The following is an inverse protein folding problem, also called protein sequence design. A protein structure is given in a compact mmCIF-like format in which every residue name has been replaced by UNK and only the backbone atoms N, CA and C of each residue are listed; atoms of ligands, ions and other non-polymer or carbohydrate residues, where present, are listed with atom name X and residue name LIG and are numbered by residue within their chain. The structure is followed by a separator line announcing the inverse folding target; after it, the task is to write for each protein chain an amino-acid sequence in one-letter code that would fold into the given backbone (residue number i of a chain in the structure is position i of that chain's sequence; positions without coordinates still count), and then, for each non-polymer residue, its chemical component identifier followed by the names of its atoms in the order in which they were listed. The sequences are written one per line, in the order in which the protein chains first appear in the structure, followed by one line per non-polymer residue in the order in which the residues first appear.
data_IF_466095983063
#
_entry.id   IF_466095983063
#
_cell.length_a   1.000
_cell.length_b   1.000
_cell.length_c   1.000
_cell.angle_alpha   90.00
_cell.angle_beta   90.00
_cell.angle_gamma   90.00
#
_symmetry.space_group_name_H-M   'P 1'
#
loop_
_entity.id
_entity.type
_entity.pdbx_description
1 polymer ?
#
# COMPACT_ATOMS: atom_id res chain seq x y z
N UNK A 1 12.49 33.72 -15.60
CA UNK A 1 10.93 33.11 -15.69
C UNK A 1 11.24 32.13 -16.56
N UNK A 2 11.03 31.07 -16.06
CA UNK A 2 10.96 29.84 -16.61
C UNK A 2 9.82 29.21 -17.77
N UNK A 3 10.23 29.28 -18.96
CA UNK A 3 9.03 28.78 -19.78
C UNK A 3 7.71 27.66 -19.57
N UNK A 4 6.54 28.19 -19.75
CA UNK A 4 5.59 27.13 -19.54
C UNK A 4 5.80 26.14 -20.12
N UNK A 5 6.57 25.56 -20.84
CA UNK A 5 6.97 24.37 -21.52
C UNK A 5 7.65 23.69 -20.73
N UNK A 6 8.38 24.29 -19.67
CA UNK A 6 8.91 23.52 -18.82
C UNK A 6 8.43 22.77 -17.26
N UNK A 7 7.19 23.36 -17.43
CA UNK A 7 5.96 22.99 -16.63
C UNK A 7 5.62 21.90 -17.23
N UNK A 8 5.40 21.66 -18.40
CA UNK A 8 4.22 20.48 -19.02
C UNK A 8 5.60 19.35 -19.64
N UNK A 9 6.50 19.28 -19.45
CA UNK A 9 7.35 17.86 -19.33
C UNK A 9 6.97 17.47 -17.88
N UNK A 10 5.97 16.74 -17.89
CA UNK A 10 5.69 15.73 -17.35
C UNK A 10 6.78 14.65 -17.19
N UNK A 11 7.65 14.39 -16.39
CA UNK A 11 8.42 13.13 -16.26
C UNK A 11 7.73 12.24 -16.56
N UNK A 12 8.14 11.55 -17.61
CA UNK A 12 7.61 10.45 -18.09
C UNK A 12 7.41 9.33 -16.83
N UNK A 13 6.39 8.79 -16.41
CA UNK A 13 6.44 8.18 -15.18
C UNK A 13 6.78 6.26 -15.92
N UNK A 14 7.53 6.25 -14.92
CA UNK A 14 8.10 4.84 -14.96
C UNK A 14 7.72 3.86 -13.99
N UNK A 15 7.28 2.57 -14.40
CA UNK A 15 7.03 1.65 -13.59
C UNK A 15 7.72 0.59 -13.42
N UNK A 16 8.42 0.71 -12.42
CA UNK A 16 9.26 -0.76 -12.38
C UNK A 16 8.68 -1.92 -12.12
N UNK A 17 8.86 -3.36 -12.61
CA UNK A 17 8.09 -4.65 -12.14
C UNK A 17 9.72 -5.44 -12.10
N UNK A 18 9.18 -6.79 -10.82
CA UNK A 18 10.22 -7.63 -10.82
C UNK A 18 9.34 -9.04 -11.35
N UNK A 19 9.82 -9.44 -12.48
CA UNK A 19 9.33 -11.02 -12.69
C UNK A 19 9.69 -12.09 -11.88
N UNK A 20 9.54 -13.04 -11.18
CA UNK A 20 10.13 -14.28 -10.68
C UNK A 20 9.83 -15.45 -11.55
N UNK A 21 10.13 -16.48 -11.70
CA UNK A 21 9.72 -18.00 -12.15
C UNK A 21 10.34 -18.69 -11.46
N UNK A 22 10.44 -19.95 -11.04
CA UNK A 22 10.57 -21.42 -10.17
C UNK A 22 10.72 -21.64 -12.16
N UNK A 23 10.45 -21.42 -12.98
CA UNK A 23 10.74 -22.43 -14.34
C UNK A 23 11.86 -21.60 -14.92
N UNK A 24 12.24 -22.48 -15.26
CA UNK A 24 13.60 -21.93 -16.47
C UNK A 24 13.36 -21.23 -17.84
N UNK A 25 13.92 -19.85 -18.09
CA UNK A 25 13.49 -18.86 -19.10
C UNK A 25 13.85 -18.93 -20.02
N UNK A 26 13.18 -20.01 -20.63
CA UNK A 26 14.25 -20.12 -22.20
C UNK A 26 14.17 -18.66 -23.44
N UNK A 27 15.16 -18.53 -24.24
CA UNK A 27 14.84 -17.71 -25.14
C UNK A 27 13.72 -17.41 -25.98
N UNK A 28 12.95 -18.60 -26.25
CA UNK A 28 11.82 -18.54 -26.73
C UNK A 28 10.42 -17.65 -25.45
N UNK A 29 10.75 -18.55 -24.42
CA UNK A 29 9.93 -17.62 -23.39
C UNK A 29 10.47 -16.20 -23.23
N UNK A 30 11.27 -15.70 -23.25
CA UNK A 30 11.64 -14.87 -23.10
C UNK A 30 11.26 -13.91 -24.50
N UNK A 31 11.33 -14.28 -25.58
CA UNK A 31 10.60 -13.28 -26.79
C UNK A 31 9.44 -13.35 -27.00
N UNK A 32 8.50 -14.14 -26.42
CA UNK A 32 6.88 -14.36 -25.88
C UNK A 32 7.03 -13.10 -25.08
N UNK A 33 7.56 -13.23 -24.02
CA UNK A 33 7.06 -12.40 -22.98
C UNK A 33 7.51 -10.85 -23.38
N UNK A 34 8.81 -10.63 -23.89
CA UNK A 34 8.83 -9.48 -24.55
C UNK A 34 8.07 -9.15 -25.25
N UNK A 35 7.62 -9.99 -26.37
CA UNK A 35 6.31 -9.78 -27.07
C UNK A 35 5.09 -9.23 -26.96
N UNK A 36 4.57 -10.06 -25.38
CA UNK A 36 3.46 -9.27 -25.01
C UNK A 36 3.58 -7.69 -24.53
N UNK A 37 4.98 -8.08 -23.60
CA UNK A 37 4.81 -6.79 -22.37
C UNK A 37 5.00 -5.19 -23.29
N UNK A 38 5.67 -5.32 -25.04
CA UNK A 38 5.40 -4.33 -25.82
C UNK A 38 4.02 -3.57 -25.98
N UNK A 39 2.76 -4.76 -25.80
CA UNK A 39 1.24 -3.69 -25.31
C UNK A 39 1.46 -2.71 -24.13
N UNK A 40 2.29 -2.76 -23.58
CA UNK A 40 2.40 -2.23 -22.09
C UNK A 40 3.82 -0.90 -22.62
N UNK A 41 3.95 -0.90 -23.16
CA UNK A 41 5.21 -0.25 -23.83
C UNK A 41 6.49 -0.41 -22.71
N UNK A 42 6.96 -1.90 -22.72
CA UNK A 42 7.98 -2.18 -21.87
C UNK A 42 8.99 -1.65 -22.51
N UNK A 43 10.26 -1.67 -21.78
CA UNK A 43 11.47 -1.39 -22.24
C UNK A 43 12.65 -1.43 -20.56
N UNK A 44 13.74 -1.88 -20.93
CA UNK A 44 14.98 -2.10 -20.12
C UNK A 44 14.57 -3.68 -19.36
N UNK A 45 13.89 -4.88 -20.27
CA UNK A 45 13.96 -5.75 -19.93
C UNK A 45 15.47 -6.48 -19.94
N UNK A 46 15.26 -6.95 -18.77
CA UNK A 46 16.51 -7.57 -18.30
C UNK A 46 16.98 -9.05 -18.58
N UNK A 47 18.02 -9.99 -19.25
CA UNK A 47 18.01 -10.79 -19.09
C UNK A 47 17.72 -11.95 -17.98
N UNK A 48 16.75 -13.14 -17.54
CA UNK A 48 17.09 -13.73 -16.50
C UNK A 48 18.53 -13.97 -15.86
N UNK A 49 17.76 -13.49 -14.44
CA UNK A 49 19.40 -13.81 -13.47
C UNK A 49 18.85 -14.98 -12.65
N UNK A 50 19.62 -16.18 -12.82
CA UNK A 50 19.18 -17.17 -11.82
C UNK A 50 19.93 -17.39 -10.68
N UNK A 51 18.80 -17.39 -9.36
CA UNK A 51 19.13 -17.18 -7.88
C UNK A 51 20.01 -18.55 -7.71
N UNK A 52 20.55 -18.64 -6.48
CA UNK A 52 20.80 -19.75 -5.77
C UNK A 52 19.73 -20.68 -5.53
N UNK A 53 19.76 -21.64 -5.20
CA UNK A 53 18.91 -22.85 -4.50
C UNK A 53 18.50 -22.75 -3.51
N UNK A 54 17.25 -22.25 -3.19
CA UNK A 54 16.29 -22.29 -1.48
C UNK A 54 15.54 -23.08 -1.56
N UNK A 55 15.59 -23.49 -0.31
CA UNK A 55 14.15 -24.62 0.30
C UNK A 55 13.06 -23.66 0.40
N UNK A 56 13.15 -22.92 0.62
CA UNK A 56 11.64 -21.75 0.50
C UNK A 56 11.99 -20.87 -0.21
N UNK A 57 11.77 -20.40 -1.34
CA UNK A 57 11.81 -19.24 -1.93
C UNK A 57 10.56 -18.37 -1.95
N UNK A 58 11.54 -16.80 -1.69
CA UNK A 58 10.41 -16.34 -1.11
C UNK A 58 8.50 -15.85 -2.45
N UNK A 59 7.40 -16.29 -2.15
CA UNK A 59 6.59 -16.49 -2.63
C UNK A 59 6.34 -17.50 -3.10
N UNK A 60 7.29 -18.42 -3.40
CA UNK A 60 6.63 -19.95 -3.79
C UNK A 60 6.72 -21.23 -2.77
N UNK A 61 6.57 -20.61 -1.46
CA UNK A 61 6.59 -21.88 -0.47
C UNK A 61 5.79 -22.74 -0.47
N UNK A 62 5.08 -23.17 -1.45
CA UNK A 62 4.07 -24.15 -2.00
C UNK A 62 4.72 -25.50 -3.09
N UNK A 63 6.23 -24.83 -3.43
CA UNK A 63 7.26 -25.28 -4.35
C UNK A 63 8.10 -26.26 -2.92
N UNK A 64 8.55 -27.53 -2.99
CA UNK A 64 9.79 -28.08 -2.82
C UNK A 64 10.78 -27.65 -3.39
N UNK A 65 11.70 -26.86 -2.42
CA UNK A 65 13.30 -26.26 -2.87
C UNK A 65 13.36 -25.35 -4.49
N UNK A 66 13.48 -24.12 -4.98
CA UNK A 66 13.60 -24.40 -6.64
C UNK A 66 14.96 -23.19 -6.14
N UNK A 67 15.54 -23.16 -7.76
CA UNK A 67 16.24 -21.77 -8.28
C UNK A 67 15.11 -20.88 -8.74
N UNK A 68 15.35 -19.48 -8.75
CA UNK A 68 14.27 -18.58 -8.79
C UNK A 68 14.98 -17.52 -10.29
N UNK A 69 14.13 -17.80 -11.30
CA UNK A 69 14.85 -16.98 -12.51
C UNK A 69 14.15 -15.54 -11.91
N UNK A 70 14.93 -14.67 -12.50
CA UNK A 70 14.91 -13.01 -11.99
C UNK A 70 14.57 -12.55 -13.08
N UNK A 71 13.95 -11.52 -13.64
CA UNK A 71 13.64 -10.67 -14.91
C UNK A 71 13.54 -9.46 -14.08
N UNK A 72 13.66 -8.41 -14.17
CA UNK A 72 13.44 -6.85 -14.14
C UNK A 72 13.06 -5.99 -15.62
N UNK A 73 11.92 -5.86 -15.48
CA UNK A 73 11.71 -4.56 -16.60
C UNK A 73 11.07 -3.39 -16.05
N UNK A 74 10.58 -2.59 -16.99
CA UNK A 74 9.97 -1.46 -16.41
C UNK A 74 8.92 -0.83 -17.92
N UNK A 75 7.57 -0.45 -17.72
CA UNK A 75 6.64 0.15 -18.20
C UNK A 75 6.16 1.35 -18.30
N UNK A 76 5.96 2.27 -19.36
CA UNK A 76 5.57 3.18 -19.47
C UNK A 76 3.73 3.79 -19.05
N UNK A 77 2.96 2.70 -19.60
CA UNK A 77 1.73 2.40 -18.89
C UNK A 77 2.10 1.94 -17.74
N UNK A 78 0.61 2.54 -17.18
CA UNK A 78 0.62 2.06 -15.59
C UNK A 78 -0.50 0.58 -15.39
N UNK A 79 0.34 -0.46 -14.90
CA UNK A 79 -0.50 -1.83 -15.24
C UNK A 79 -0.33 -2.23 -13.68
N UNK A 80 -1.30 -3.36 -13.32
CA UNK A 80 -1.31 -3.84 -12.09
C UNK A 80 -0.44 -5.27 -12.73
N UNK A 81 0.15 -5.35 -10.94
CA UNK A 81 1.35 -7.13 -11.46
C UNK A 81 0.99 -7.93 -11.78
N UNK A 82 -0.69 -8.02 -11.44
CA UNK A 82 -1.61 -9.21 -11.51
C UNK A 82 -1.98 -9.54 -13.11
N UNK A 83 -1.84 -8.53 -13.53
CA UNK A 83 -2.37 -8.37 -15.22
C UNK A 83 -1.31 -8.83 -15.95
N UNK A 84 -0.31 -8.21 -15.71
CA UNK A 84 1.00 -8.92 -16.52
C UNK A 84 1.29 -9.88 -16.30
N UNK A 85 1.30 -10.71 -15.01
CA UNK A 85 1.59 -11.93 -14.30
C UNK A 85 0.50 -12.76 -15.44
N UNK A 86 -0.75 -12.95 -15.40
CA UNK A 86 -1.43 -13.27 -16.60
C UNK A 86 -1.55 -13.00 -17.47
N UNK A 87 -0.73 -11.89 -18.52
CA UNK A 87 -0.82 -12.01 -19.60
C UNK A 87 0.49 -12.55 -20.35
N UNK A 88 1.90 -12.88 -19.32
CA UNK A 88 2.92 -13.97 -19.54
C UNK A 88 2.55 -15.33 -19.30
N UNK A 89 1.53 -15.53 -17.86
CA UNK A 89 1.15 -16.87 -18.00
C UNK A 89 0.40 -17.41 -19.26
N UNK A 90 -0.56 -16.65 -19.51
CA UNK A 90 -0.94 -17.20 -21.43
C UNK A 90 -0.03 -16.65 -22.50
N UNK A 91 0.85 -16.17 -22.62
CA UNK A 91 1.44 -16.39 -23.78
C UNK A 91 2.99 -16.95 -23.81
N UNK A 92 3.39 -17.54 -21.89
CA UNK A 92 4.74 -18.76 -22.33
C UNK A 92 4.00 -19.91 -21.83
N UNK A 93 2.63 -20.28 -21.47
CA UNK A 93 2.41 -21.36 -21.35
C UNK A 93 2.52 -22.22 -20.06
N UNK A 94 3.07 -21.46 -18.95
CA UNK A 94 3.35 -21.69 -17.97
C UNK A 94 2.35 -21.62 -16.78
N UNK A 95 2.71 -22.75 -15.59
CA UNK A 95 1.61 -22.54 -14.75
C UNK A 95 2.04 -21.57 -13.72
N UNK A 96 0.74 -20.99 -13.49
CA UNK A 96 0.54 -19.99 -12.20
C UNK A 96 1.30 -20.00 -11.05
N UNK A 97 1.09 -21.19 -10.88
CA UNK A 97 2.30 -21.28 -9.63
C UNK A 97 3.33 -21.23 -9.11
N UNK A 98 3.90 -21.28 -10.65
CA UNK A 98 5.60 -20.56 -11.16
C UNK A 98 6.11 -19.33 -11.13
N UNK A 99 5.21 -18.49 -11.47
CA UNK A 99 5.17 -17.20 -12.23
C UNK A 99 4.48 -16.69 -10.63
N UNK A 100 5.40 -15.15 -10.55
CA UNK A 100 4.89 -13.99 -9.54
C UNK A 100 5.36 -12.96 -10.29
N UNK A 101 4.86 -11.53 -10.39
CA UNK A 101 4.81 -10.33 -10.71
C UNK A 101 4.74 -9.57 -9.99
N UNK A 102 5.81 -8.78 -9.36
CA UNK A 102 5.68 -7.52 -8.35
C UNK A 102 6.23 -6.42 -8.70
N UNK A 103 5.95 -5.25 -7.88
CA UNK A 103 6.69 -4.18 -8.44
C UNK A 103 7.69 -4.23 -7.53
N UNK A 104 8.95 -3.63 -8.66
CA UNK A 104 10.14 -3.28 -7.94
C UNK A 104 10.52 -2.85 -6.91
N UNK A 105 10.53 -3.24 -5.56
CA UNK A 105 10.85 -2.73 -4.37
C UNK A 105 10.15 -2.89 -3.31
N UNK A 106 8.87 -3.69 -4.04
CA UNK A 106 8.19 -4.36 -2.82
C UNK A 106 8.17 -5.53 -2.02
N UNK A 107 8.24 -5.59 -0.84
CA UNK A 107 8.66 -6.99 -0.28
C UNK A 107 7.80 -7.64 -0.55
N UNK A 108 8.30 -9.17 -0.51
CA UNK A 108 7.55 -10.19 -0.86
C UNK A 108 6.43 -10.22 0.24
N UNK A 109 5.70 -10.50 0.29
CA UNK A 109 4.82 -10.33 1.73
C UNK A 109 4.79 -12.03 1.68
N UNK A 110 5.11 -12.98 2.15
CA UNK A 110 5.03 -14.00 2.11
C UNK A 110 3.85 -14.61 2.85
N UNK A 111 2.79 -14.96 1.68
CA UNK A 111 1.39 -15.63 2.25
C UNK A 111 1.73 -16.90 3.58
N UNK A 112 1.97 -16.36 4.33
CA UNK A 112 1.84 -17.65 5.03
C UNK A 112 0.41 -18.84 4.61
N UNK A 113 0.13 -19.40 4.44
CA UNK A 113 -0.88 -20.07 4.12
C UNK A 113 -1.92 -19.92 5.26
N UNK A 114 -2.80 -19.25 5.27
CA UNK A 114 -3.45 -18.68 6.58
C UNK A 114 -4.16 -20.33 5.94
N UNK A 115 -4.23 -21.11 6.84
CA UNK A 115 -4.68 -22.32 6.79
C UNK A 115 -3.90 -22.99 7.53
N UNK A 116 -2.96 -22.95 8.93
CA UNK A 116 -2.51 -23.95 9.84
C UNK A 116 -3.61 -22.93 10.83
N UNK A 117 -4.93 -23.06 10.83
CA UNK A 117 -5.33 -23.03 12.18
C UNK A 117 -5.34 -24.35 12.69
N UNK A 118 -3.73 -24.12 13.33
CA UNK A 118 -4.19 -25.21 14.64
C UNK A 118 -4.68 -24.59 15.32
N UNK A 119 -6.28 -24.48 15.38
CA UNK A 119 -7.53 -24.86 16.62
C UNK A 119 -6.54 -25.62 17.46
N UNK A 120 -6.18 -25.19 18.39
CA UNK A 120 -5.78 -25.51 19.46
C UNK A 120 -6.97 -25.93 20.07
N UNK A 121 -7.46 -27.59 20.22
CA UNK A 121 -8.72 -27.93 20.65
C UNK A 121 -9.12 -27.72 21.65
N UNK A 122 -8.24 -27.33 22.55
CA UNK A 122 -8.24 -26.37 24.10
C UNK A 122 -8.61 -24.62 23.67
N UNK A 123 -8.15 -24.03 22.53
CA UNK A 123 -8.74 -22.72 22.40
C UNK A 123 -10.02 -22.21 22.64
N UNK A 124 -10.13 -21.93 24.19
CA UNK A 124 -11.85 -21.44 24.56
C UNK A 124 -12.03 -20.29 22.88
N UNK A 125 -13.31 -20.55 22.28
CA UNK A 125 -13.71 -19.25 21.67
C UNK A 125 -13.62 -18.11 22.48
N UNK A 126 -13.08 -16.38 21.95
CA UNK A 126 -13.20 -15.62 22.72
C UNK A 126 -14.80 -15.16 23.21
N UNK A 127 -15.96 -16.24 22.13
CA UNK A 127 -17.44 -15.51 22.41
C UNK A 127 -17.93 -16.42 23.28
N UNK A 128 -17.06 -17.84 23.92
CA UNK A 128 -18.05 -18.61 24.81
C UNK A 128 -17.40 -17.72 26.61
N UNK A 129 -16.66 -16.81 26.64
CA UNK A 129 -16.58 -16.04 27.64
C UNK A 129 -17.56 -14.97 28.01
N UNK A 130 -18.20 -14.77 29.27
CA UNK A 130 -19.59 -14.05 29.19
C UNK A 130 -18.63 -12.57 29.38
N UNK A 131 -19.10 -11.87 28.53
CA UNK A 131 -18.48 -10.30 28.40
C UNK A 131 -18.86 -9.50 29.86
N UNK A 132 -17.67 -9.16 30.47
CA UNK A 132 -17.80 -8.41 31.67
C UNK A 132 -18.35 -7.13 31.56
N UNK A 133 -19.31 -6.88 31.99
CA UNK A 133 -20.24 -5.54 31.87
C UNK A 133 -18.88 -4.75 32.08
N UNK A 134 -18.14 -3.97 31.27
CA UNK A 134 -17.56 -3.30 31.61
C UNK A 134 -18.14 -1.64 31.82
N UNK A 135 -18.13 -0.60 32.65
CA UNK A 135 -19.02 0.51 32.89
C UNK A 135 -18.25 1.33 31.92
N UNK A 136 -19.16 1.82 30.85
CA UNK A 136 -18.70 2.58 29.52
C UNK A 136 -19.29 4.16 29.77
N UNK A 137 -19.94 4.34 30.78
CA UNK A 137 -20.54 5.73 30.98
C UNK A 137 -19.95 6.67 30.85
N UNK A 138 -18.87 6.50 30.60
CA UNK A 138 -17.52 7.68 30.47
C UNK A 138 -17.31 7.81 28.89
N UNK A 139 -17.35 6.84 28.30
CA UNK A 139 -17.45 6.68 26.69
C UNK A 139 -18.40 7.25 25.94
N UNK A 140 -19.40 7.42 26.34
CA UNK A 140 -21.18 7.88 25.73
C UNK A 140 -21.61 9.01 26.74
N UNK A 141 -22.42 9.79 26.34
CA UNK A 141 -23.47 10.65 26.95
C UNK A 141 -22.44 12.44 27.22
N UNK A 142 -23.67 12.54 27.82
CA UNK A 142 -22.87 14.11 28.93
C UNK A 142 -21.51 13.67 29.57
N UNK A 143 -21.36 12.42 30.30
CA UNK A 143 -20.06 12.39 30.83
C UNK A 143 -19.09 12.45 29.42
N UNK A 144 -18.98 12.21 28.50
CA UNK A 144 -18.09 12.30 27.31
C UNK A 144 -17.50 13.84 27.20
N UNK A 145 -18.75 14.20 26.77
CA UNK A 145 -18.52 15.41 26.39
C UNK A 145 -17.98 16.49 27.87
N UNK A 146 -18.29 16.37 28.34
CA UNK A 146 -17.64 17.11 29.80
C UNK A 146 -15.68 16.48 29.69
N UNK A 147 -15.59 15.40 29.65
CA UNK A 147 -14.23 14.86 29.65
C UNK A 147 -13.80 15.57 28.70
N UNK A 148 -13.99 15.56 27.52
CA UNK A 148 -13.52 16.01 25.75
C UNK A 148 -13.53 18.04 26.11
N UNK A 149 -14.30 18.50 26.49
CA UNK A 149 -14.44 19.55 26.83
C UNK A 149 -13.15 20.34 28.23
N UNK A 150 -13.50 19.44 29.14
CA UNK A 150 -12.31 19.67 29.81
C UNK A 150 -10.44 19.10 29.77
N UNK A 151 -10.67 18.19 28.94
CA UNK A 151 -9.08 18.14 27.89
C UNK A 151 -8.66 19.05 27.02
N UNK A 152 -9.65 19.51 26.36
CA UNK A 152 -9.43 20.52 25.19
C UNK A 152 -9.32 22.19 26.20
N UNK A 153 -9.47 22.45 27.20
CA UNK A 153 -9.24 23.36 27.95
C UNK A 153 -7.96 23.37 28.73
N UNK A 154 -7.86 22.30 28.43
CA UNK A 154 -6.18 22.14 29.13
C UNK A 154 -5.37 22.46 28.12
N UNK A 155 -5.48 21.71 26.80
CA UNK A 155 -4.75 22.06 25.77
C UNK A 155 -4.93 23.60 24.56
N UNK A 156 -5.66 24.13 25.26
CA UNK A 156 -5.98 25.42 24.85
C UNK A 156 -5.40 26.37 26.21
N UNK A 157 -5.38 26.30 27.02
CA UNK A 157 -4.04 27.28 27.95
C UNK A 157 -2.95 26.97 27.84
N UNK A 158 -2.59 25.54 27.53
CA UNK A 158 -1.03 25.16 26.50
C UNK A 158 -0.26 25.73 25.25
N UNK A 159 -1.49 26.33 24.99
CA UNK A 159 -1.01 26.59 23.51
C UNK A 159 -1.26 28.58 23.34
N UNK A 160 0.03 28.84 24.00
CA UNK A 160 0.53 30.01 24.03
C UNK A 160 0.76 30.79 22.24
N UNK A 161 -0.07 30.46 21.83
CA UNK A 161 -0.27 30.78 20.39
C UNK A 161 -0.61 32.75 20.63
N UNK A 162 0.34 33.25 19.98
CA UNK A 162 0.10 34.60 19.91
C UNK A 162 -1.41 35.27 19.50
N UNK A 163 -2.34 35.49 20.29
CA UNK A 163 -3.59 35.87 19.85
C UNK A 163 -4.50 35.55 20.75
N UNK A 164 -4.08 34.78 21.65
CA UNK A 164 -4.98 34.94 22.65
C UNK A 164 -5.58 36.01 23.26
N UNK A 165 -7.15 36.66 22.82
CA UNK A 165 -7.52 37.39 23.42
C UNK A 165 -7.81 36.68 24.91
N UNK A 166 -7.44 37.62 25.84
CA UNK A 166 -7.42 36.98 27.15
C UNK A 166 -8.65 36.34 27.88
N UNK A 167 -9.39 35.37 28.23
CA UNK A 167 -10.50 35.41 28.12
C UNK A 167 -11.14 36.61 29.60
N UNK A 168 -12.03 37.26 29.21
CA UNK A 168 -12.51 37.63 30.09
C UNK A 168 -12.85 39.29 29.57
N UNK A 169 -12.60 39.66 28.50
CA UNK A 169 -13.39 40.98 27.38
C UNK A 169 -14.02 40.26 26.66
N UNK A 170 -15.48 40.70 27.04
CA UNK A 170 -16.26 40.72 25.73
C UNK A 170 -15.69 40.96 24.68
N UNK A 171 -15.93 40.84 22.87
CA UNK A 171 -15.52 41.13 22.16
C UNK A 171 -16.54 42.32 21.60
N UNK A 172 -16.63 43.58 21.37
CA UNK A 172 -17.39 44.50 21.61
C UNK A 172 -17.35 44.09 19.56
N UNK A 173 -18.30 44.03 19.40
CA UNK A 173 -18.77 43.82 18.28
C UNK A 173 -18.68 45.33 17.32
N UNK A 174 -17.27 45.37 17.02
CA UNK A 174 -17.25 46.78 16.21
C UNK A 174 -18.73 46.53 14.96
N UNK A 175 -19.52 47.78 15.19
CA UNK A 175 -20.56 47.63 14.06
C UNK A 175 -20.46 47.81 12.35
N UNK A 176 -19.24 47.70 12.39
CA UNK A 176 -18.17 47.91 10.71
C UNK A 176 -18.54 46.07 10.56
N UNK A 177 -19.51 45.80 10.37
CA UNK A 177 -20.29 44.43 9.73
C UNK A 177 -18.39 44.07 9.03
N UNK A 178 -18.06 43.03 9.52
CA UNK A 178 -16.50 42.47 8.76
C UNK A 178 -17.21 41.84 7.33
N UNK A 179 -16.93 42.72 6.31
CA UNK A 179 -16.88 41.84 4.95
C UNK A 179 -16.29 40.72 5.04
N UNK A 180 -17.21 39.52 4.92
CA UNK A 180 -16.05 38.35 4.81
C UNK A 180 -15.07 38.40 3.82
N UNK A 181 -13.75 37.78 3.72
CA UNK A 181 -12.84 38.29 2.86
C UNK A 181 -13.29 36.96 1.63
N UNK A 182 -14.24 36.56 1.95
CA UNK A 182 -15.15 35.13 0.92
C UNK A 182 -16.21 35.45 0.43
N UNK A 183 -16.39 36.22 -0.50
CA UNK A 183 -17.92 36.92 -1.61
C UNK A 183 -18.54 38.19 -0.82
N UNK A 184 -18.33 39.21 -1.34
CA UNK A 184 -19.25 39.76 -2.09
C UNK A 184 -19.49 39.61 -3.65
#
# INVERSE_FOLDING_TARGET
MKAFEQYLTEAEKEYAFRLRSAYELTEDHMSKIENRLKKYEAFSVSTPKKTMFQSAAPGFGHLPGSEIHIVDFKTRQPVAPHVLQQDIIESCDLPESHIRVNNAGEPIIEETPEGSDQTDENAKSLLEEPYEDVNNEHMYGPKLVGNLLGELGKVARKNEFAGSVPAGKPVEATEDGTKSPIGS
#
